data_IF_258682037385
#
_entry.id   IF_258682037385
#
_cell.length_a   1.000
_cell.length_b   1.000
_cell.length_c   1.000
_cell.angle_alpha   90.00
_cell.angle_beta   90.00
_cell.angle_gamma   90.00
#
_symmetry.space_group_name_H-M   'P 1'
#
loop_
_entity.id
_entity.type
_entity.pdbx_description
1 polymer ?
#
# COMPACT_ATOMS: atom_id res chain seq x y z
N UNK A 1 -17.04 6.40 10.37
CA UNK A 1 -18.04 5.27 10.03
C UNK A 1 -16.64 4.08 9.19
N UNK A 2 -17.17 3.00 9.60
CA UNK A 2 -16.04 1.96 8.95
C UNK A 2 -16.18 1.66 7.13
N UNK A 3 -15.39 1.55 6.63
CA UNK A 3 -15.88 1.29 5.64
C UNK A 3 -15.54 0.56 4.83
N UNK A 4 -14.56 -0.65 5.65
CA UNK A 4 -14.82 -2.01 4.94
C UNK A 4 -14.36 -2.67 6.75
N UNK A 5 -15.04 -4.21 6.75
CA UNK A 5 -15.50 -4.49 7.88
C UNK A 5 -15.10 -5.83 7.74
N UNK A 6 -13.77 -6.70 8.42
CA UNK A 6 -13.78 -8.04 7.89
C UNK A 6 -13.15 -8.62 8.87
N UNK A 7 -13.65 -10.04 9.29
CA UNK A 7 -14.49 -10.74 11.09
C UNK A 7 -14.04 -11.80 10.37
N UNK A 8 -12.89 -12.88 10.95
CA UNK A 8 -12.45 -14.47 10.49
C UNK A 8 -12.32 -14.91 9.14
N UNK A 9 -12.27 -14.03 8.11
CA UNK A 9 -11.99 -14.61 6.70
C UNK A 9 -10.73 -15.49 6.48
N UNK A 10 -12.03 -16.30 6.03
CA UNK A 10 -11.16 -17.34 5.61
C UNK A 10 -11.05 -17.82 4.40
N UNK A 11 -10.32 -18.36 3.38
CA UNK A 11 -10.30 -18.87 1.98
C UNK A 11 -9.06 -20.42 2.19
N UNK A 12 -9.47 -21.26 1.85
CA UNK A 12 -8.74 -22.10 1.07
C UNK A 12 -8.72 -22.25 -0.29
N UNK A 13 -7.86 -23.31 -1.34
CA UNK A 13 -7.47 -23.62 -2.47
C UNK A 13 -6.99 -24.97 -2.35
N UNK A 14 -7.45 -26.18 -2.65
CA UNK A 14 -6.79 -27.31 -3.41
C UNK A 14 -5.70 -27.91 -1.90
N UNK A 15 -6.86 -27.82 -0.91
CA UNK A 15 -5.84 -27.59 0.85
C UNK A 15 -4.94 -27.00 0.97
N UNK A 16 -5.18 -25.97 0.36
CA UNK A 16 -4.00 -25.01 0.70
C UNK A 16 -4.96 -23.61 1.74
N UNK A 17 -4.59 -23.47 2.75
CA UNK A 17 -5.45 -22.16 3.03
C UNK A 17 -4.47 -21.03 3.19
N UNK A 18 -5.31 -20.12 2.07
CA UNK A 18 -4.75 -18.66 1.55
C UNK A 18 -4.86 -17.93 2.55
N UNK A 19 -5.99 -18.31 3.29
CA UNK A 19 -6.29 -16.81 3.97
C UNK A 19 -7.00 -18.11 6.03
N UNK A 20 -6.74 -17.76 6.90
CA UNK A 20 -6.73 -18.63 7.66
C UNK A 20 -7.52 -18.03 9.44
N UNK A 21 -8.40 -16.81 8.67
CA UNK A 21 -8.99 -16.33 10.15
C UNK A 21 -8.65 -14.25 10.00
N UNK A 22 -8.55 -13.77 8.95
CA UNK A 22 -7.97 -12.40 9.42
C UNK A 22 -9.52 -11.71 9.55
N UNK A 23 -9.17 -10.35 10.69
CA UNK A 23 -9.75 -9.73 10.92
C UNK A 23 -9.04 -8.38 11.01
N UNK A 24 -9.98 -7.71 9.95
CA UNK A 24 -9.33 -5.91 10.24
C UNK A 24 -10.72 -4.63 9.86
N UNK A 25 -10.78 -3.65 10.59
CA UNK A 25 -11.25 -2.55 9.67
C UNK A 25 -10.61 -1.34 9.34
N UNK A 26 -11.15 -0.82 8.50
CA UNK A 26 -10.45 -0.05 7.28
C UNK A 26 -11.53 1.38 8.12
N UNK A 27 -11.52 2.73 8.26
CA UNK A 27 -12.12 3.91 8.35
C UNK A 27 -12.44 4.70 7.22
N UNK A 28 -13.52 5.24 7.02
CA UNK A 28 -13.60 6.24 5.92
C UNK A 28 -12.44 7.21 6.00
N UNK A 29 -12.25 7.48 4.21
CA UNK A 29 -10.94 8.70 4.68
C UNK A 29 -9.57 7.81 4.97
N UNK A 30 -9.23 6.68 5.08
CA UNK A 30 -8.41 6.00 5.81
C UNK A 30 -7.68 5.45 4.68
N UNK A 31 -6.09 5.69 4.50
CA UNK A 31 -5.11 4.91 3.82
C UNK A 31 -5.09 3.28 4.14
N UNK A 32 -5.45 2.25 4.07
CA UNK A 32 -4.80 1.36 5.17
C UNK A 32 -3.85 0.44 3.80
N UNK A 33 -2.76 -0.67 4.33
CA UNK A 33 -2.10 -1.37 3.15
C UNK A 33 -1.92 -2.87 4.47
N UNK A 34 -2.58 -3.26 3.17
CA UNK A 34 -1.82 -4.71 3.13
C UNK A 34 -0.49 -5.06 2.81
N UNK A 35 0.24 -5.19 4.04
CA UNK A 35 1.79 -5.36 3.52
C UNK A 35 2.20 -7.43 3.75
N UNK A 36 2.80 -7.49 2.46
CA UNK A 36 3.23 -9.19 3.03
C UNK A 36 3.87 -9.60 1.73
N UNK A 37 4.69 -10.61 1.85
CA UNK A 37 5.34 -11.24 0.98
C UNK A 37 3.90 -11.97 -0.29
N UNK A 38 4.97 -12.36 -1.38
CA UNK A 38 4.04 -13.12 -2.23
C UNK A 38 3.61 -14.16 -1.91
N UNK A 39 2.36 -14.73 -2.12
CA UNK A 39 1.46 -15.50 -1.65
C UNK A 39 0.83 -15.63 -0.47
N UNK A 40 1.15 -14.40 0.51
CA UNK A 40 0.77 -14.20 1.68
C UNK A 40 -0.58 -14.42 1.95
N UNK A 41 -1.86 -13.94 1.15
CA UNK A 41 -3.42 -13.79 0.85
C UNK A 41 -3.67 -12.31 0.22
N UNK A 42 -2.40 -11.59 0.21
CA UNK A 42 -3.10 -9.80 -0.34
C UNK A 42 -3.96 -10.13 -1.01
N UNK A 43 -3.87 -10.71 -2.59
CA UNK A 43 -4.75 -10.45 -3.67
C UNK A 43 -5.90 -11.64 -3.33
N UNK A 44 -5.88 -12.64 -2.73
CA UNK A 44 -7.45 -12.98 -2.31
C UNK A 44 -8.01 -12.45 -1.61
N UNK A 45 -7.48 -11.58 -0.35
CA UNK A 45 -8.06 -11.02 0.53
C UNK A 45 -8.93 -9.83 -0.30
N UNK A 46 -7.72 -8.52 -0.98
CA UNK A 46 -8.38 -8.04 -2.01
C UNK A 46 -9.58 -8.12 -2.71
N UNK A 47 -9.58 -9.33 -3.48
CA UNK A 47 -10.47 -10.35 -4.55
C UNK A 47 -11.75 -10.50 -4.07
N UNK A 48 -11.88 -11.05 -2.56
CA UNK A 48 -12.76 -11.01 -1.99
C UNK A 48 -13.71 -9.85 -1.33
N UNK A 49 -12.97 -8.51 -0.90
CA UNK A 49 -13.52 -7.41 -0.67
C UNK A 49 -14.49 -6.54 -2.06
N UNK A 50 -13.27 -6.97 -2.89
CA UNK A 50 -14.05 -6.47 -4.31
C UNK A 50 -15.14 -6.93 -4.79
N UNK A 51 -15.56 -8.51 -4.32
CA UNK A 51 -16.51 -9.11 -4.86
C UNK A 51 -16.43 -10.33 -6.24
N UNK A 52 -15.18 -10.27 -6.57
CA UNK A 52 -14.71 -11.10 -7.58
C UNK A 52 -14.18 -12.44 -6.81
N UNK A 53 -14.09 -12.75 -6.07
CA UNK A 53 -14.11 -13.98 -5.26
C UNK A 53 -14.86 -14.27 -3.98
N UNK A 54 -15.52 -15.19 -3.93
CA UNK A 54 -16.33 -16.02 -2.68
C UNK A 54 -15.56 -16.08 -1.74
N UNK A 55 -15.34 -16.15 -0.29
CA UNK A 55 -15.07 -16.53 0.89
C UNK A 55 -15.38 -17.53 1.14
N UNK A 56 -14.98 -18.36 2.02
CA UNK A 56 -15.41 -19.95 2.34
C UNK A 56 -15.84 -19.36 3.76
N UNK A 57 -15.39 -18.65 4.95
CA UNK A 57 -16.31 -18.69 5.81
C UNK A 57 -15.58 -16.60 6.64
N UNK A 58 -16.03 -16.28 7.55
CA UNK A 58 -15.94 -14.97 7.91
C UNK A 58 -17.03 -14.22 7.63
N UNK A 59 -16.99 -12.98 8.10
CA UNK A 59 -18.07 -12.21 7.40
C UNK A 59 -17.34 -10.89 6.96
N UNK A 60 -17.94 -10.44 5.77
CA UNK A 60 -17.57 -9.08 5.51
C UNK A 60 -18.43 -8.23 4.97
N UNK A 61 -17.70 -6.71 5.35
CA UNK A 61 -18.52 -6.11 4.95
C UNK A 61 -17.87 -4.55 3.98
N UNK A 62 -18.47 -4.30 3.06
CA UNK A 62 -17.68 -3.15 2.18
C UNK A 62 -18.70 -2.13 2.04
N UNK A 63 -18.65 -0.88 2.55
CA UNK A 63 -19.43 0.28 2.15
C UNK A 63 -21.13 -0.21 2.63
N UNK A 64 -21.50 -1.15 3.67
CA UNK A 64 -22.48 -1.43 4.43
C UNK A 64 -23.03 -2.81 3.32
N UNK A 65 -22.46 -3.14 2.56
CA UNK A 65 -22.51 -4.23 1.48
C UNK A 65 -21.47 -5.33 1.70
N UNK A 66 -22.52 -6.91 1.48
CA UNK A 66 -21.66 -7.95 1.34
C UNK A 66 -21.57 -8.01 0.10
N UNK A 67 -19.43 -8.00 -0.48
CA UNK A 67 -19.14 -8.06 -1.74
C UNK A 67 -19.66 -9.29 -2.30
N UNK A 68 -19.83 -10.93 -1.30
CA UNK A 68 -20.03 -11.70 -2.17
C UNK A 68 -21.97 -11.59 -2.74
N UNK A 69 -22.27 -10.61 -2.64
CA UNK A 69 -23.93 -10.68 -3.04
C UNK A 69 -24.16 -9.69 -3.45
N UNK A 70 -23.47 -8.52 -3.69
CA UNK A 70 -23.31 -7.33 -3.55
C UNK A 70 -23.62 -7.26 -5.73
N UNK A 71 -24.33 -5.91 -5.68
CA UNK A 71 -24.70 -5.65 -7.25
C UNK A 71 -24.29 -4.26 -8.13
N UNK A 72 -24.99 -3.72 -8.67
CA UNK A 72 -24.56 -2.42 -9.33
C UNK A 72 -24.61 -1.53 -8.19
N UNK A 73 -25.36 -1.26 -7.01
CA UNK A 73 -25.18 -0.13 -6.30
C UNK A 73 -23.56 -0.24 -5.36
N UNK A 74 -23.18 -1.42 -5.00
CA UNK A 74 -21.86 -1.74 -4.33
C UNK A 74 -20.81 -1.07 -5.32
N UNK A 75 -21.02 -1.55 -6.71
CA UNK A 75 -19.91 -1.63 -7.72
C UNK A 75 -19.48 -0.26 -8.27
N UNK A 76 -20.53 0.95 -8.43
CA UNK A 76 -20.81 2.36 -8.47
C UNK A 76 -19.83 2.95 -7.48
N UNK A 77 -19.33 2.42 -5.91
CA UNK A 77 -19.05 3.21 -5.24
C UNK A 77 -17.54 2.49 -5.29
N UNK A 78 -17.21 1.35 -5.65
CA UNK A 78 -15.54 1.04 -5.70
C UNK A 78 -14.88 1.48 -6.84
N UNK A 79 -13.56 1.87 -6.81
CA UNK A 79 -12.73 1.89 -8.38
C UNK A 79 -11.74 0.67 -7.52
N UNK A 80 -11.36 -0.05 -8.62
CA UNK A 80 -10.01 -0.87 -9.08
C UNK A 80 -9.49 -0.83 -9.74
N UNK A 81 -7.51 -0.80 -9.20
CA UNK A 81 -6.73 -0.56 -9.74
C UNK A 81 -6.09 -1.97 -9.79
N UNK A 82 -6.13 -2.97 -11.09
CA UNK A 82 -5.94 -4.22 -11.36
C UNK A 82 -3.80 -4.00 -11.43
N UNK A 83 -3.21 -5.05 -10.78
CA UNK A 83 -2.17 -5.23 -10.70
C UNK A 83 -1.31 -5.24 -12.48
N UNK A 84 -2.39 -6.32 -13.23
CA UNK A 84 -2.27 -6.09 -14.91
C UNK A 84 -3.64 -5.60 -15.50
N UNK A 85 -3.93 -4.32 -16.20
CA UNK A 85 -5.08 -4.07 -17.01
C UNK A 85 -4.85 -4.35 -18.15
N UNK A 86 -5.95 -4.45 -19.27
CA UNK A 86 -5.99 -4.88 -20.50
C UNK A 86 -6.78 -3.75 -21.45
N UNK A 87 -6.32 -2.71 -21.58
CA UNK A 87 -7.07 -1.70 -21.79
C UNK A 87 -6.27 -1.50 -23.43
N UNK A 88 -7.72 -1.06 -24.20
CA UNK A 88 -7.78 -1.19 -25.81
C UNK A 88 -6.68 0.20 -25.95
N UNK A 89 -5.56 -0.89 -27.17
CA UNK A 89 -4.23 -0.02 -27.22
C UNK A 89 -4.97 0.78 -28.56
N UNK A 90 -5.74 0.99 -29.38
CA UNK A 90 -6.47 1.69 -30.04
C UNK A 90 -7.14 3.10 -29.59
N UNK A 91 -7.49 2.53 -28.36
CA UNK A 91 -8.58 3.96 -28.23
C UNK A 91 -7.45 4.90 -27.78
N UNK A 92 -7.81 6.23 -27.68
CA UNK A 92 -7.25 7.47 -26.78
C UNK A 92 -7.55 7.26 -25.60
N UNK A 93 -6.73 7.92 -25.03
CA UNK A 93 -6.96 8.57 -23.37
C UNK A 93 -8.66 8.78 -23.07
N UNK A 94 -8.68 9.99 -23.69
CA UNK A 94 -9.75 10.23 -23.25
C UNK A 94 -11.39 9.55 -24.04
N UNK A 95 -10.94 8.99 -25.06
CA UNK A 95 -11.99 7.01 -25.22
C UNK A 95 -12.25 6.70 -24.51
N UNK A 96 -11.03 6.48 -23.98
CA UNK A 96 -10.76 4.99 -22.99
C UNK A 96 -11.47 5.67 -21.48
N UNK A 97 -11.81 6.96 -21.20
CA UNK A 97 -11.98 7.18 -20.01
C UNK A 97 -13.86 7.41 -20.34
N UNK A 98 -14.09 7.69 -21.49
CA UNK A 98 -15.27 8.21 -21.64
C UNK A 98 -16.02 6.67 -21.55
N UNK A 99 -15.46 5.39 -22.37
CA UNK A 99 -16.27 4.52 -22.16
C UNK A 99 -16.87 3.83 -20.65
N UNK A 100 -15.67 3.68 -20.23
CA UNK A 100 -15.88 3.23 -18.65
C UNK A 100 -16.61 4.35 -18.07
N UNK A 101 -16.89 5.55 -18.44
CA UNK A 101 -17.88 6.30 -17.58
C UNK A 101 -19.63 5.89 -17.98
N UNK A 102 -19.30 5.67 -19.04
CA UNK A 102 -20.63 4.71 -19.59
C UNK A 102 -21.17 3.90 -19.04
N UNK A 103 -20.33 3.14 -17.74
CA UNK A 103 -20.85 1.99 -16.68
C UNK A 103 -21.33 2.96 -15.31
N UNK A 104 -20.94 4.24 -15.02
CA UNK A 104 -21.73 4.68 -13.61
C UNK A 104 -23.08 5.73 -14.39
N UNK A 105 -23.65 5.66 -13.14
CA UNK A 105 -24.97 6.38 -13.19
C UNK A 105 -24.42 8.07 -13.47
N UNK A 106 -23.58 8.23 -12.48
CA UNK A 106 -22.58 9.74 -11.59
C UNK A 106 -21.36 9.98 -12.36
N UNK A 107 -20.81 9.85 -13.09
CA UNK A 107 -19.25 10.00 -13.41
C UNK A 107 -19.20 11.12 -13.51
N UNK A 108 -17.48 11.29 -13.58
CA UNK A 108 -17.27 12.41 -13.15
C UNK A 108 -16.53 12.92 -14.69
N UNK A 109 -16.48 14.03 -14.55
CA UNK A 109 -16.09 14.90 -15.73
C UNK A 109 -15.03 14.46 -16.41
N UNK A 110 -15.03 13.73 -16.90
CA UNK A 110 -13.87 13.22 -17.92
C UNK A 110 -12.58 13.76 -18.12
N UNK A 111 -12.55 15.40 -18.15
CA UNK A 111 -11.32 16.06 -18.57
C UNK A 111 -10.82 16.32 -17.10
N UNK A 112 -11.82 16.43 -16.43
CA UNK A 112 -11.17 16.84 -14.81
C UNK A 112 -10.47 15.49 -14.32
N UNK A 113 -10.84 14.19 -15.01
CA UNK A 113 -10.45 12.70 -14.29
C UNK A 113 -9.02 12.57 -15.04
N UNK A 114 -9.14 13.36 -16.59
CA UNK A 114 -7.94 12.86 -17.11
C UNK A 114 -6.58 14.29 -16.79
N UNK A 115 -7.08 15.35 -15.97
CA UNK A 115 -6.02 16.59 -15.53
C UNK A 115 -5.80 15.51 -13.93
N UNK A 116 -6.72 15.10 -13.10
CA UNK A 116 -6.62 14.39 -12.25
C UNK A 116 -5.04 13.47 -11.89
N UNK A 117 -5.84 13.03 -13.04
CA UNK A 117 -4.50 11.92 -13.44
C UNK A 117 -3.09 12.13 -14.21
N UNK A 118 -2.94 13.87 -14.13
CA UNK A 118 -1.71 14.17 -15.12
C UNK A 118 -1.47 13.63 -16.34
N UNK A 119 -2.63 13.71 -16.92
CA UNK A 119 -2.37 12.87 -19.17
C UNK A 119 -3.39 14.35 -19.51
N UNK A 120 -3.34 15.29 -19.32
CA UNK A 120 -4.18 16.37 -19.85
C UNK A 120 -3.03 16.65 -21.38
N UNK A 121 -1.34 16.23 -21.43
CA UNK A 121 -0.83 16.69 -22.56
C UNK A 121 -0.86 15.63 -23.72
N UNK A 122 -2.08 14.10 -23.00
CA UNK A 122 -2.14 13.19 -23.98
C UNK A 122 -3.04 12.29 -23.91
N UNK A 123 -4.27 13.76 -23.73
CA UNK A 123 -5.71 13.35 -23.83
C UNK A 123 -5.98 12.60 -25.31
N UNK A 124 -5.63 13.10 -26.38
CA UNK A 124 -5.49 12.67 -27.69
C UNK A 124 -4.25 11.31 -28.19
N UNK A 125 -3.66 11.00 -27.11
CA UNK A 125 -2.77 9.73 -27.51
C UNK A 125 -3.62 8.55 -27.13
N UNK A 126 -2.67 7.52 -28.22
CA UNK A 126 -3.26 6.06 -27.87
C UNK A 126 -2.77 5.39 -27.32
N UNK A 127 -3.61 4.66 -26.19
CA UNK A 127 -3.41 3.81 -25.20
C UNK A 127 -1.93 3.06 -25.41
N UNK A 128 -2.00 2.62 -26.58
CA UNK A 128 -0.64 1.78 -27.42
C UNK A 128 1.03 2.25 -27.36
N UNK A 129 0.72 3.92 -27.39
CA UNK A 129 1.92 4.75 -27.06
C UNK A 129 2.49 5.69 -26.12
N UNK A 130 1.56 4.91 -24.72
CA UNK A 130 1.74 5.92 -23.82
C UNK A 130 2.99 4.66 -22.93
N UNK A 131 3.75 5.48 -22.23
CA UNK A 131 5.18 4.53 -21.57
C UNK A 131 4.17 3.84 -20.13
N UNK A 132 4.60 3.17 -20.13
CA UNK A 132 4.35 2.18 -18.34
C UNK A 132 3.49 3.29 -17.82
N UNK A 133 4.60 4.08 -17.51
CA UNK A 133 3.93 5.27 -15.67
C UNK A 133 2.76 5.97 -16.35
N UNK A 134 2.85 6.19 -17.91
CA UNK A 134 1.24 7.43 -18.61
C UNK A 134 0.12 5.60 -18.30
N UNK A 135 0.41 4.89 -18.70
CA UNK A 135 -0.57 3.68 -18.63
C UNK A 135 -1.24 2.99 -17.35
N UNK A 136 -0.14 3.45 -16.28
CA UNK A 136 -0.60 2.77 -14.87
C UNK A 136 -1.33 4.35 -14.73
N UNK A 137 -1.17 5.88 -15.19
CA UNK A 137 -2.17 6.66 -14.39
C UNK A 137 -3.08 6.66 -14.96
N UNK A 138 -2.94 6.40 -16.25
CA UNK A 138 -4.82 5.84 -17.13
C UNK A 138 -5.53 4.83 -16.36
N UNK A 139 -5.24 3.67 -15.60
CA UNK A 139 -5.83 2.66 -15.11
C UNK A 139 -6.50 3.68 -14.21
N UNK A 140 -5.48 4.22 -13.05
CA UNK A 140 -6.13 4.83 -12.46
C UNK A 140 -7.20 5.78 -12.45
N UNK A 141 -6.89 6.38 -13.50
CA UNK A 141 -8.26 7.67 -13.89
C UNK A 141 -9.20 6.88 -14.32
N UNK A 142 -9.24 5.40 -14.96
CA UNK A 142 -10.21 4.32 -15.26
C UNK A 142 -10.95 4.21 -13.87
N UNK A 143 -10.12 4.01 -13.34
CA UNK A 143 -11.03 3.35 -11.68
C UNK A 143 -11.36 4.89 -10.90
N UNK A 144 -10.99 5.91 -11.40
CA UNK A 144 -11.94 7.40 -10.78
C UNK A 144 -13.35 7.67 -11.22
N UNK A 145 -12.96 7.25 -12.29
CA UNK A 145 -13.92 7.81 -13.37
C UNK A 145 -15.41 7.59 -12.93
N UNK A 146 -15.75 6.40 -12.28
CA UNK A 146 -17.05 6.57 -11.31
C UNK A 146 -17.07 7.28 -10.03
N UNK A 147 -16.49 8.14 -10.05
CA UNK A 147 -16.25 8.73 -8.45
C UNK A 147 -15.92 7.80 -7.38
N UNK A 148 -15.77 7.01 -6.95
CA UNK A 148 -16.11 6.05 -5.97
C UNK A 148 -15.68 6.48 -4.45
N UNK A 149 -15.92 5.47 -3.64
CA UNK A 149 -15.90 6.03 -2.32
C UNK A 149 -14.57 5.36 -1.67
N UNK A 150 -14.51 4.29 -2.23
CA UNK A 150 -13.18 3.51 -1.69
C UNK A 150 -12.58 2.81 -3.10
N UNK A 151 -11.22 3.05 -2.83
CA UNK A 151 -10.10 2.68 -4.56
C UNK A 151 -8.93 1.59 -4.03
N UNK A 152 -9.71 0.23 -4.57
CA UNK A 152 -8.51 -0.76 -4.18
C UNK A 152 -7.33 -0.07 -5.53
N UNK A 153 -6.28 -0.72 -4.72
CA UNK A 153 -5.17 -0.85 -5.25
C UNK A 153 -4.25 -2.02 -4.77
N UNK A 154 -4.31 -3.00 -5.89
CA UNK A 154 -3.40 -4.32 -5.90
C UNK A 154 -2.03 -4.09 -6.37
N UNK A 155 -1.14 -3.82 -5.61
CA UNK A 155 0.56 -3.29 -5.91
C UNK A 155 0.77 -2.70 -7.24
N UNK A 156 0.12 -1.59 -6.45
CA UNK A 156 0.38 0.18 -7.55
C UNK A 156 1.72 0.38 -8.30
N UNK A 157 2.86 0.09 -7.74
CA UNK A 157 3.84 0.47 -8.18
C UNK A 157 5.05 -0.66 -8.59
N UNK A 158 4.32 -1.89 -8.59
CA UNK A 158 5.39 -3.25 -8.67
C UNK A 158 5.82 -3.32 -10.87
N UNK A 159 7.19 -2.98 -10.75
CA UNK A 159 7.96 -2.88 -12.00
C UNK A 159 7.88 -1.10 -12.19
N UNK A 160 7.99 -0.40 -11.15
CA UNK A 160 8.05 1.05 -11.74
C UNK A 160 9.63 1.35 -11.47
N UNK A 161 10.41 2.31 -12.16
CA UNK A 161 11.32 2.66 -11.91
C UNK A 161 11.39 3.61 -10.58
N UNK A 162 12.48 4.07 -9.62
CA UNK A 162 12.24 5.11 -8.42
C UNK A 162 11.13 6.57 -8.88
N UNK A 163 11.75 7.29 -10.01
CA UNK A 163 10.76 7.92 -9.86
C UNK A 163 9.66 8.28 -10.48
N UNK A 164 8.93 6.80 -11.27
CA UNK A 164 7.69 6.47 -11.57
C UNK A 164 6.88 5.93 -10.06
N UNK A 165 7.40 5.22 -9.22
CA UNK A 165 7.22 5.16 -8.17
C UNK A 165 6.81 5.84 -7.57
N UNK A 166 7.66 7.41 -7.03
CA UNK A 166 7.66 8.37 -6.85
C UNK A 166 6.43 9.15 -6.89
N UNK A 167 6.39 9.55 -8.78
CA UNK A 167 5.07 10.19 -8.89
C UNK A 167 3.83 9.67 -8.56
N UNK A 168 3.70 8.03 -8.65
CA UNK A 168 2.49 7.12 -8.20
C UNK A 168 2.13 7.78 -6.86
N UNK A 169 2.81 7.57 -5.94
CA UNK A 169 2.75 7.64 -4.15
C UNK A 169 2.36 9.34 -4.45
N UNK A 170 2.28 10.37 -5.06
CA UNK A 170 2.15 11.73 -5.14
C UNK A 170 0.54 11.66 -5.51
N UNK A 171 0.39 11.08 -6.28
CA UNK A 171 -1.49 10.90 -6.92
C UNK A 171 -1.80 9.85 -5.67
N UNK A 172 -1.57 9.08 -5.07
CA UNK A 172 -2.32 8.22 -4.30
C UNK A 172 -2.54 9.20 -3.13
N UNK A 173 -1.73 9.77 -2.49
CA UNK A 173 -1.21 10.93 -1.71
C UNK A 173 -3.20 12.27 -2.20
N UNK A 174 -2.96 12.65 -3.19
CA UNK A 174 -3.70 13.34 -3.70
C UNK A 174 -5.10 13.28 -3.73
N UNK A 175 -5.14 11.55 -3.60
CA UNK A 175 -7.10 10.90 -3.81
C UNK A 175 -7.34 10.86 -2.31
N UNK A 176 -6.34 10.69 -1.23
CA UNK A 176 -6.18 10.92 0.26
C UNK A 176 -7.46 12.19 0.50
N UNK A 177 -6.34 13.38 -0.10
CA UNK A 177 -6.84 14.41 0.22
C UNK A 177 -8.27 15.23 -0.07
N UNK A 178 -8.91 14.33 -1.25
CA UNK A 178 -10.32 14.19 -2.12
C UNK A 178 -10.85 13.73 -0.80
N UNK A 179 -10.50 12.66 0.33
CA UNK A 179 -11.14 11.65 0.94
C UNK A 179 -11.65 10.69 0.87
N UNK A 180 -10.95 10.21 -0.41
CA UNK A 180 -11.36 8.56 -0.88
C UNK A 180 -10.31 7.81 0.01
N UNK A 181 -11.13 6.69 0.38
CA UNK A 181 -10.29 5.70 1.43
C UNK A 181 -9.96 4.76 0.26
N UNK A 182 -8.61 4.27 0.66
CA UNK A 182 -7.77 3.29 0.31
C UNK A 182 -7.48 2.34 0.85
N UNK A 183 -7.60 0.88 0.16
CA UNK A 183 -6.71 -0.25 0.42
C UNK A 183 -6.22 -0.73 -0.74
N UNK A 184 -4.72 -0.80 0.17
CA UNK A 184 -3.53 -1.09 -1.12
C UNK A 184 -2.89 -2.24 -0.57
N UNK A 185 -2.67 -3.24 -1.28
CA UNK A 185 -1.46 -4.04 -1.62
C UNK A 185 -0.34 -3.98 -1.74
N UNK A 186 1.15 -4.38 -1.07
CA UNK A 186 2.26 -4.02 -1.73
C UNK A 186 3.27 -5.10 -0.69
N UNK A 187 3.99 -5.41 -1.18
CA UNK A 187 5.65 -6.04 -0.97
C UNK A 187 6.57 -5.13 -0.40
N UNK A 188 6.66 -3.83 -0.52
CA UNK A 188 7.02 -3.10 -0.61
C UNK A 188 6.96 -2.30 1.09
N UNK A 189 7.87 -2.12 1.53
CA UNK A 189 8.04 -1.68 3.23
C UNK A 189 8.01 -0.02 3.29
N UNK A 190 8.71 0.65 1.95
CA UNK A 190 8.97 2.17 2.07
C UNK A 190 7.38 2.17 1.16
N UNK A 191 6.37 1.48 0.93
CA UNK A 191 5.48 2.15 -0.10
C UNK A 191 4.26 2.48 1.19
N UNK A 192 4.26 1.37 1.85
CA UNK A 192 3.45 1.07 3.21
C UNK A 192 3.91 2.58 4.13
N UNK A 193 4.84 2.25 4.37
CA UNK A 193 5.42 3.80 5.21
C UNK A 193 5.56 4.85 5.32
N UNK A 194 5.47 5.26 3.66
CA UNK A 194 4.67 6.45 3.01
C UNK A 194 3.75 6.82 2.65
N UNK A 195 2.51 5.83 2.38
CA UNK A 195 1.23 6.08 2.48
C UNK A 195 0.08 5.65 3.22
N UNK A 196 0.51 5.02 4.16
CA UNK A 196 -0.46 4.12 4.59
C UNK A 196 -0.60 5.02 6.19
N UNK A 197 -2.28 4.95 6.70
CA UNK A 197 -1.91 5.61 7.69
C UNK A 197 -2.16 4.16 8.89
N UNK A 198 -2.36 3.55 8.50
CA UNK A 198 -2.05 1.82 8.84
C UNK A 198 -1.94 0.72 8.01
N UNK A 199 -0.66 0.17 8.66
CA UNK A 199 -0.06 -1.20 7.91
C UNK A 199 -0.68 -2.65 8.68
N UNK A 200 -1.60 -3.45 7.66
CA UNK A 200 -1.55 -4.70 8.75
C UNK A 200 -0.31 -5.47 7.71
N UNK A 201 0.33 -6.30 8.36
CA UNK A 201 1.62 -7.59 8.20
C UNK A 201 0.77 -8.71 8.04
N UNK A 202 0.61 -8.92 6.66
CA UNK A 202 -0.29 -10.65 6.67
C UNK A 202 1.02 -11.11 5.99
N UNK A 203 1.22 -12.54 6.67
CA UNK A 203 1.84 -13.69 6.06
C UNK A 203 1.19 -14.51 6.36
N UNK A 204 1.56 -15.47 5.59
CA UNK A 204 0.65 -16.98 5.47
C UNK A 204 -0.57 -17.55 6.00
N UNK A 205 -1.57 -16.61 5.12
CA UNK A 205 -3.16 -16.23 5.67
C UNK A 205 -3.58 -15.74 7.03
N UNK A 206 -2.35 -14.93 7.82
CA UNK A 206 -2.70 -14.11 8.97
C UNK A 206 -2.16 -13.14 8.87
N UNK A 207 -3.05 -12.01 9.82
CA UNK A 207 -2.00 -10.61 10.48
C UNK A 207 -1.80 -11.11 11.17
N UNK A 208 -0.23 -10.98 11.24
CA UNK A 208 0.96 -11.35 12.18
C UNK A 208 1.20 -9.48 13.32
N UNK A 209 0.95 -8.55 12.59
CA UNK A 209 1.17 -7.13 13.02
C UNK A 209 0.08 -6.05 12.55
N UNK A 210 -0.58 -5.46 13.50
CA UNK A 210 -1.48 -3.93 12.67
C UNK A 210 -1.14 -3.12 13.57
N UNK A 211 -1.04 -1.83 12.64
CA UNK A 211 -0.77 -0.46 13.80
C UNK A 211 -0.53 0.35 12.54
N UNK A 212 -0.37 1.65 12.83
CA UNK A 212 0.53 2.64 12.28
C UNK A 212 2.01 2.75 12.05
N UNK A 213 2.64 2.98 10.81
CA UNK A 213 3.95 2.79 10.90
C UNK A 213 4.75 3.07 11.82
N UNK A 214 4.52 4.06 12.36
CA UNK A 214 4.80 4.27 14.24
C UNK A 214 5.09 3.82 14.72
N UNK A 215 3.52 3.16 15.36
CA UNK A 215 3.73 1.31 16.05
C UNK A 215 4.45 0.82 15.67
N UNK A 216 4.22 0.96 14.23
CA UNK A 216 5.06 -0.89 13.85
C UNK A 216 6.34 -0.91 13.58
N UNK A 217 7.31 0.46 13.95
CA UNK A 217 8.61 0.30 14.09
C UNK A 217 9.03 0.65 15.47
N UNK A 218 8.34 0.51 16.50
CA UNK A 218 8.69 0.43 18.09
C UNK A 218 8.08 1.93 18.64
N UNK A 219 7.05 2.75 18.51
CA UNK A 219 6.61 3.89 18.68
C UNK A 219 7.35 4.99 19.14
N UNK A 220 7.75 5.73 18.33
CA UNK A 220 8.52 7.25 18.52
C UNK A 220 9.76 7.39 19.38
N UNK A 221 10.36 6.47 20.14
CA UNK A 221 11.48 6.73 20.48
C UNK A 221 12.92 6.35 20.39
N UNK A 222 12.69 5.75 19.80
CA UNK A 222 14.41 4.66 19.42
C UNK A 222 14.87 4.92 18.25
N UNK A 223 15.95 5.59 18.17
CA UNK A 223 17.06 5.85 16.93
C UNK A 223 18.19 5.31 17.22
N UNK A 224 18.24 3.91 16.61
CA UNK A 224 19.60 3.96 16.20
C UNK A 224 20.72 4.47 15.95
N UNK A 225 22.22 4.07 16.51
CA UNK A 225 23.01 4.99 16.07
C UNK A 225 23.55 3.96 15.91
N UNK A 226 24.55 3.36 14.84
CA UNK A 226 25.39 2.25 14.01
C UNK A 226 26.96 3.33 13.83
N UNK A 227 27.92 2.53 14.21
CA UNK A 227 28.96 2.83 13.73
C UNK A 227 30.23 1.53 13.72
N UNK A 228 31.15 1.99 13.31
CA UNK A 228 32.14 0.47 13.43
C UNK A 228 33.40 0.94 14.49
N UNK A 229 33.51 0.22 15.09
CA UNK A 229 34.46 -0.16 15.70
C UNK A 229 34.92 -1.63 16.24
N UNK A 230 36.54 -1.38 15.60
CA UNK A 230 37.47 -2.54 15.41
C UNK A 230 37.42 -3.30 13.91
N UNK A 231 36.78 -2.67 13.24
CA UNK A 231 35.99 -3.74 11.55
C UNK A 231 34.41 -4.16 12.35
N UNK A 232 34.28 -4.21 13.26
CA UNK A 232 32.86 -4.18 13.81
C UNK A 232 31.39 -3.73 13.66
N UNK A 233 30.75 -4.11 13.28
CA UNK A 233 29.38 -3.05 13.60
C UNK A 233 29.18 -3.05 15.08
N UNK A 234 28.88 -1.81 15.66
CA UNK A 234 28.22 -1.35 16.22
C UNK A 234 26.88 -0.65 16.22
N UNK A 235 25.89 -1.21 17.32
CA UNK A 235 24.26 -0.37 17.23
C UNK A 235 24.10 -0.85 18.22
N UNK A 236 23.63 1.01 18.72
CA UNK A 236 22.98 1.36 19.48
C UNK A 236 21.69 1.52 19.86
N UNK A 237 20.82 1.39 20.15
CA UNK A 237 19.08 1.68 20.07
C UNK A 237 19.13 2.81 21.67
N UNK A 238 18.67 3.91 21.19
CA UNK A 238 18.41 4.79 22.29
C UNK A 238 17.33 5.64 22.21
N UNK A 239 16.69 6.27 22.84
CA UNK A 239 15.85 7.13 23.16
C UNK A 239 16.03 8.53 23.16
N UNK A 240 17.41 8.84 23.75
CA UNK A 240 18.63 10.43 23.45
C UNK A 240 19.35 10.24 22.40
N UNK A 241 19.26 10.03 21.35
CA UNK A 241 20.46 10.23 20.46
C UNK A 241 21.46 10.57 20.58
N UNK A 242 21.38 12.44 20.87
CA UNK A 242 22.25 13.69 21.19
C UNK A 242 23.18 13.02 22.15
N UNK A 243 22.65 13.04 23.28
CA UNK A 243 23.86 12.48 24.18
C UNK A 243 24.63 11.35 24.58
N UNK A 244 24.12 9.79 23.32
CA UNK A 244 24.56 9.33 22.55
C UNK A 244 26.17 9.50 21.82
N UNK A 245 25.60 10.24 20.83
CA UNK A 245 26.30 10.64 20.09
C UNK A 245 27.29 11.38 20.53
N UNK A 246 27.46 12.73 21.51
CA UNK A 246 28.18 13.49 22.48
C UNK A 246 28.64 12.92 23.18
N UNK A 247 28.97 11.40 23.91
CA UNK A 247 29.39 10.55 24.59
C UNK A 247 30.28 9.87 23.16
N UNK A 248 29.82 9.13 22.56
CA UNK A 248 30.68 8.88 21.68
C UNK A 248 31.54 9.15 20.49
N UNK A 249 31.50 10.83 20.03
CA UNK A 249 31.91 11.56 19.12
C UNK A 249 32.86 12.00 20.46
N UNK A 250 33.03 12.74 21.65
CA UNK A 250 33.94 12.97 22.94
C UNK A 250 35.02 11.70 22.77
N UNK A 251 34.28 10.58 22.46
CA UNK A 251 35.51 9.50 23.26
C UNK A 251 36.14 9.20 22.15
N UNK A 252 35.86 8.93 20.74
CA UNK A 252 36.62 9.26 19.72
C UNK A 252 37.63 10.09 19.19
N UNK A 253 37.01 11.58 19.64
CA UNK A 253 38.29 12.61 19.09
C UNK A 253 39.17 12.35 20.00
N UNK A 254 39.23 12.06 21.71
CA UNK A 254 40.21 12.00 22.43
C UNK A 254 41.01 10.51 22.43
N UNK A 255 40.51 9.89 21.78
CA UNK A 255 41.15 8.47 21.06
C UNK A 255 41.99 8.69 19.80
N UNK A 256 41.61 10.13 19.41
CA UNK A 256 42.51 10.52 18.17
C UNK A 256 41.72 10.04 16.96
N UNK A 257 40.42 9.77 16.97
CA UNK A 257 39.95 9.05 15.53
C UNK A 257 38.39 9.94 15.78
N UNK A 258 37.98 9.02 14.48
CA UNK A 258 36.54 9.38 13.83
C UNK A 258 35.63 7.93 14.46
N UNK A 259 34.29 7.94 14.50
CA UNK A 259 33.50 7.16 14.29
C UNK A 259 33.15 6.30 12.85
N UNK A 260 33.93 5.36 12.62
CA UNK A 260 33.95 4.81 10.89
C UNK A 260 32.47 4.99 10.71
N UNK A 261 31.91 4.99 9.64
CA UNK A 261 30.43 4.58 9.49
C UNK A 261 29.36 5.09 9.84
N UNK A 262 29.36 6.20 10.86
CA UNK A 262 28.27 6.67 11.74
C UNK A 262 27.09 6.76 10.68
N UNK A 263 26.03 6.37 11.64
CA UNK A 263 24.74 6.56 10.96
C UNK A 263 23.56 6.69 12.08
N UNK A 264 22.58 7.41 11.94
CA UNK A 264 21.97 7.62 12.75
C UNK A 264 20.30 7.71 12.51
N UNK A 265 19.83 6.55 12.38
CA UNK A 265 18.30 6.46 11.82
C UNK A 265 17.12 6.08 12.89
N UNK A 266 16.14 6.56 12.48
CA UNK A 266 14.85 5.66 13.18
C UNK A 266 14.61 3.96 12.22
N UNK A 267 14.45 3.16 12.99
CA UNK A 267 14.19 1.70 12.47
C UNK A 267 12.62 1.98 11.74
N UNK A 268 13.78 1.31 10.19
CA UNK A 268 12.20 1.52 8.97
C UNK A 268 10.75 -0.52 9.67
N UNK A 269 10.25 0.11 9.03
CA UNK A 269 9.13 -1.20 8.62
C UNK A 269 10.37 -2.34 8.38
N UNK A 270 11.35 -2.21 7.78
CA UNK A 270 11.84 -3.30 7.19
C UNK A 270 12.74 -3.63 8.07
N UNK A 271 13.30 -3.13 9.27
CA UNK A 271 13.95 -3.37 10.28
C UNK A 271 12.81 -4.54 10.96
N UNK A 272 11.80 -3.78 11.29
CA UNK A 272 11.12 -4.43 11.91
C UNK A 272 10.40 -6.11 11.27
N UNK A 273 9.88 -5.75 9.98
CA UNK A 273 9.45 -7.16 8.86
C UNK A 273 10.93 -8.19 9.54
N UNK A 274 11.68 -7.87 9.23
CA UNK A 274 13.16 -8.76 9.39
C UNK A 274 13.05 -9.34 10.59
N UNK A 275 12.80 -8.83 11.90
CA UNK A 275 12.80 -9.36 13.10
C UNK A 275 11.60 -10.00 13.15
N UNK A 276 10.34 -9.99 12.57
CA UNK A 276 9.33 -10.85 13.10
C UNK A 276 9.32 -12.12 11.94
N UNK A 277 10.16 -11.87 10.91
CA UNK A 277 10.29 -13.13 10.30
C UNK A 277 12.06 -13.53 10.64
N UNK A 278 12.30 -13.35 11.48
CA UNK A 278 13.79 -13.89 12.42
C UNK A 278 13.29 -14.61 13.63
N UNK A 279 12.51 -14.35 14.45
CA UNK A 279 11.79 -14.83 15.77
C UNK A 279 11.17 -16.32 15.06
N UNK A 280 10.35 -16.30 14.83
CA UNK A 280 9.70 -17.51 14.10
C UNK A 280 10.51 -18.67 13.26
N UNK A 281 12.04 -18.78 13.34
CA UNK A 281 12.90 -19.59 12.77
C UNK A 281 13.39 -20.09 13.62
N UNK A 282 12.95 -19.20 15.21
CA UNK A 282 13.99 -20.09 16.44
C UNK A 282 12.60 -21.05 17.28
N UNK A 283 11.67 -20.86 17.11
CA UNK A 283 10.32 -22.04 17.45
C UNK A 283 11.02 -23.09 16.40
#
# INVERSE_FOLDING_TARGET
MSAISVRELRKSYEGHDALRGISFEIAEGEVFSLLGPNGAGKTTTIEILEGYRVRDHGEVEVLGFDPGNAGSPFRERIGIVLQQSQLWPTLTVAETHRMFAGYYSRPRDVDEVIALVGLSEKRDARVKTLSGGQRRRLDLGVALVGDPDLVFLDEPTTGFDPAARRAAWEMIRSLRSLGKTILLTTHYLDEAEQLADRVAVLREGLIIREGTPAELTGGVSETEVRYRRNGQEVVIRTTEPTRVLQELTTQALAEGGELEGLQVRRPTLEDVYLSLVEEEVVE
#
